data_IF_363006497093
#
_entry.id   IF_363006497093
#
_cell.length_a   1.000
_cell.length_b   1.000
_cell.length_c   1.000
_cell.angle_alpha   90.00
_cell.angle_beta   90.00
_cell.angle_gamma   90.00
#
_symmetry.space_group_name_H-M   'P 1'
#
loop_
_entity.id
_entity.type
_entity.pdbx_description
1 polymer ?
#
# COMPACT_ATOMS: atom_id res chain seq x y z
N UNK A 1 -16.18 -5.20 -15.63
CA UNK A 1 -16.18 -5.26 -14.24
C UNK A 1 -17.52 -3.78 -14.25
N UNK A 2 -18.12 -3.78 -12.70
CA UNK A 2 -18.75 -2.85 -12.39
C UNK A 2 -18.19 -1.47 -12.60
N UNK A 3 -19.10 -0.24 -12.30
CA UNK A 3 -17.83 1.48 -12.54
C UNK A 3 -17.55 1.25 -11.49
N UNK A 4 -18.51 1.02 -10.02
CA UNK A 4 -18.51 1.18 -8.83
C UNK A 4 -16.58 0.21 -8.29
N UNK A 5 -16.85 -0.78 -8.81
CA UNK A 5 -15.44 -1.59 -8.76
C UNK A 5 -14.31 -1.12 -9.53
N UNK A 6 -14.18 -0.23 -10.66
CA UNK A 6 -13.21 0.45 -10.93
C UNK A 6 -12.61 1.69 -10.57
N UNK A 7 -13.95 2.38 -9.79
CA UNK A 7 -13.36 3.87 -8.55
C UNK A 7 -12.32 2.88 -7.30
N UNK A 8 -12.95 1.88 -6.82
CA UNK A 8 -12.19 0.74 -5.56
C UNK A 8 -10.90 0.25 -6.16
N UNK A 9 -11.16 -0.09 -7.10
CA UNK A 9 -9.39 -0.14 -7.79
C UNK A 9 -8.68 0.75 -7.74
N UNK A 10 -9.09 2.08 -8.62
CA UNK A 10 -8.21 3.22 -8.64
C UNK A 10 -7.43 3.39 -7.21
N UNK A 11 -8.47 3.42 -6.00
CA UNK A 11 -8.12 3.75 -4.99
C UNK A 11 -7.20 2.85 -4.13
N UNK A 12 -7.31 1.60 -4.04
CA UNK A 12 -6.57 0.76 -3.99
C UNK A 12 -5.05 0.75 -4.66
N UNK A 13 -4.92 1.07 -5.81
CA UNK A 13 -3.48 1.19 -6.30
C UNK A 13 -2.79 2.35 -6.15
N UNK A 14 -3.93 3.96 -5.65
CA UNK A 14 -2.71 5.09 -5.11
C UNK A 14 -2.56 4.64 -3.85
N UNK A 15 -3.38 4.36 -3.07
CA UNK A 15 -3.23 3.51 -1.65
C UNK A 15 -1.78 2.76 -1.57
N UNK A 16 -1.76 1.40 -2.70
CA UNK A 16 -0.64 0.85 -2.49
C UNK A 16 0.34 1.77 -2.95
N UNK A 17 0.50 2.57 -3.98
CA UNK A 17 1.48 3.51 -4.76
C UNK A 17 2.22 4.68 -3.60
N UNK A 18 1.11 5.13 -2.68
CA UNK A 18 1.58 6.18 -1.73
C UNK A 18 2.51 4.91 -0.31
N UNK A 19 1.48 4.06 -0.37
CA UNK A 19 2.30 2.86 0.82
C UNK A 19 3.61 2.60 0.66
N UNK A 20 3.81 2.38 -0.62
CA UNK A 20 5.34 1.62 -1.39
C UNK A 20 6.31 2.94 -1.85
N UNK A 21 5.69 3.85 -1.78
CA UNK A 21 6.64 5.25 -1.67
C UNK A 21 7.46 5.55 -0.06
N UNK A 22 6.99 4.79 0.49
CA UNK A 22 7.80 4.49 2.09
C UNK A 22 8.74 3.75 1.99
N UNK A 23 9.64 4.30 2.59
CA UNK A 23 10.68 3.15 2.81
C UNK A 23 10.48 1.85 3.50
N UNK A 24 10.95 0.54 3.71
CA UNK A 24 10.37 -0.84 4.19
C UNK A 24 10.51 -0.59 5.20
N UNK A 25 12.19 0.12 6.29
CA UNK A 25 11.90 0.15 7.64
C UNK A 25 11.27 0.83 7.90
N UNK A 26 10.63 2.09 7.11
CA UNK A 26 9.56 3.24 7.96
C UNK A 26 8.47 2.71 7.83
N UNK A 27 8.11 1.81 6.82
CA UNK A 27 6.56 1.64 6.43
C UNK A 27 5.69 0.52 7.40
N UNK A 28 4.37 1.04 7.30
CA UNK A 28 3.66 -0.13 8.75
C UNK A 28 3.00 -1.18 7.22
N UNK A 29 2.95 -1.96 8.52
CA UNK A 29 2.20 -3.61 7.56
C UNK A 29 1.21 -2.99 5.99
N UNK A 30 0.64 -3.80 5.26
CA UNK A 30 -0.31 -3.90 4.73
C UNK A 30 -1.66 -3.81 5.50
N UNK A 31 -2.10 -2.76 5.04
CA UNK A 31 -3.62 -2.30 5.76
C UNK A 31 -4.53 -3.56 5.52
N UNK A 32 -5.60 -4.07 6.54
CA UNK A 32 -6.43 -5.20 6.23
C UNK A 32 -7.32 -4.52 5.55
N UNK A 33 -7.69 -3.17 5.25
CA UNK A 33 -8.90 -2.86 4.26
C UNK A 33 -8.58 -3.15 3.21
N UNK A 34 -7.38 -3.07 2.05
CA UNK A 34 -7.10 -3.82 1.17
C UNK A 34 -7.95 -5.06 0.88
N UNK A 35 -7.85 -5.85 1.30
CA UNK A 35 -9.04 -6.98 1.62
C UNK A 35 -10.16 -7.01 0.75
N UNK A 36 -11.16 -6.02 1.07
CA UNK A 36 -12.07 -6.00 0.23
C UNK A 36 -12.32 -5.80 -1.13
N UNK A 37 -11.70 -4.81 -1.79
CA UNK A 37 -10.89 -4.32 -3.14
C UNK A 37 -10.88 -5.48 -3.52
N UNK A 38 -9.65 -6.02 -3.13
CA UNK A 38 -8.56 -7.25 -3.64
C UNK A 38 -9.78 -8.33 -4.09
N UNK A 39 -10.36 -8.78 -3.18
CA UNK A 39 -11.24 -9.57 -3.34
C UNK A 39 -12.47 -9.64 -4.18
N UNK A 40 -13.06 -8.36 -4.39
CA UNK A 40 -14.10 -7.91 -5.59
C UNK A 40 -13.32 -8.06 -6.95
N UNK A 41 -12.46 -7.94 -7.23
CA UNK A 41 -11.35 -8.45 -8.44
C UNK A 41 -11.03 -9.93 -8.58
N UNK A 42 -11.55 -10.81 -7.83
CA UNK A 42 -10.79 -12.25 -8.11
C UNK A 42 -11.46 -12.98 -9.15
N UNK A 43 -12.84 -12.31 -9.87
CA UNK A 43 -13.22 -12.87 -10.88
C UNK A 43 -13.45 -12.57 -12.27
N UNK A 44 -12.77 -10.59 -11.67
CA UNK A 44 -12.47 -9.84 -12.99
C UNK A 44 -11.25 -9.86 -14.37
N UNK A 45 -12.26 -10.83 -15.16
CA UNK A 45 -10.95 -11.09 -16.13
C UNK A 45 -10.63 -10.59 -17.45
N UNK A 46 -11.38 -9.04 -16.85
CA UNK A 46 -11.01 -7.91 -18.11
C UNK A 46 -9.23 -7.67 -18.05
N UNK A 47 -9.05 -7.02 -19.38
CA UNK A 47 -7.33 -6.86 -18.95
C UNK A 47 -6.84 -5.83 -18.56
N UNK A 48 -6.10 -5.57 -17.78
CA UNK A 48 -5.82 -4.41 -17.37
C UNK A 48 -4.79 -3.45 -18.30
N UNK A 49 -5.16 -2.14 -18.16
CA UNK A 49 -3.85 -1.34 -18.59
C UNK A 49 -2.37 -1.57 -18.28
N UNK A 50 -1.53 -1.15 -19.08
CA UNK A 50 -0.40 -1.45 -19.37
C UNK A 50 0.71 -0.40 -18.29
N UNK A 51 -0.26 0.61 -17.93
CA UNK A 51 0.21 1.28 -16.92
C UNK A 51 -0.01 0.76 -15.62
N UNK A 52 -1.16 0.08 -15.61
CA UNK A 52 -1.56 -0.62 -14.11
C UNK A 52 -0.80 -1.98 -14.14
N UNK A 53 -0.60 -2.50 -14.97
CA UNK A 53 0.58 -3.66 -15.07
C UNK A 53 2.25 -3.66 -14.26
N UNK A 54 2.36 -2.19 -14.20
CA UNK A 54 3.38 -1.99 -13.77
C UNK A 54 3.25 -1.33 -12.43
N UNK A 55 2.48 -1.31 -12.00
CA UNK A 55 1.81 -0.24 -10.58
C UNK A 55 1.81 -1.48 -9.80
N UNK A 56 1.22 -2.36 -10.60
CA UNK A 56 1.10 -4.09 -9.80
C UNK A 56 2.42 -4.59 -9.84
N UNK A 57 3.15 -4.69 -10.65
CA UNK A 57 4.28 -5.80 -10.90
C UNK A 57 4.06 -6.56 -11.53
N UNK A 58 3.15 -6.54 -12.49
CA UNK A 58 2.43 -7.71 -12.95
C UNK A 58 2.98 -8.24 -14.62
N UNK A 59 3.04 -8.93 -15.66
CA UNK A 59 3.08 -9.10 -17.06
C UNK A 59 2.46 -8.39 -17.32
N UNK A 60 2.50 -7.79 -18.93
CA UNK A 60 1.43 -6.75 -20.18
C UNK A 60 0.46 -8.40 -20.22
N UNK A 61 -0.93 -7.73 -20.42
CA UNK A 61 -2.08 -8.53 -20.60
C UNK A 61 -2.27 -9.27 -19.28
N UNK A 62 -2.15 -8.63 -18.13
CA UNK A 62 -2.35 -9.46 -16.68
C UNK A 62 -4.03 -8.85 -17.03
N UNK A 63 -5.20 -9.82 -15.96
CA UNK A 63 -6.06 -9.20 -15.79
C UNK A 63 -6.35 -8.30 -13.98
N UNK A 64 -7.56 -7.89 -14.29
CA UNK A 64 -7.99 -7.32 -13.13
C UNK A 64 -8.37 -8.02 -11.55
N UNK A 65 -8.30 -9.71 -11.99
CA UNK A 65 -8.01 -10.85 -11.18
C UNK A 65 -6.56 -11.01 -10.73
N UNK A 66 -5.70 -10.90 -11.97
CA UNK A 66 -4.14 -11.41 -11.68
C UNK A 66 -3.94 -10.21 -10.57
N UNK A 67 -4.12 -8.65 -10.69
CA UNK A 67 -3.83 -7.98 -9.56
C UNK A 67 -4.73 -8.22 -8.36
N UNK A 68 -6.10 -8.31 -8.45
CA UNK A 68 -6.78 -8.66 -6.82
C UNK A 68 -5.56 -9.88 -6.18
N UNK A 69 -5.91 -11.04 -7.02
CA UNK A 69 -4.94 -12.13 -6.48
C UNK A 69 -3.51 -11.58 -6.02
N UNK A 70 -2.57 -10.76 -6.82
CA UNK A 70 -1.11 -10.54 -5.74
C UNK A 70 -1.64 -9.91 -4.68
N UNK A 71 -2.41 -8.90 -4.73
CA UNK A 71 -2.61 -8.34 -3.87
C UNK A 71 -3.02 -9.32 -2.47
N UNK A 72 -4.13 -10.02 -2.69
CA UNK A 72 -4.46 -11.08 -1.45
C UNK A 72 -3.41 -11.77 -1.18
N UNK A 73 -2.62 -12.56 -2.09
CA UNK A 73 -1.30 -13.04 -2.00
C UNK A 73 -0.54 -12.78 -0.77
N UNK A 74 -0.31 -11.13 -0.86
CA UNK A 74 0.79 -10.20 -0.28
C UNK A 74 0.11 -10.16 1.31
N UNK A 75 -1.66 -9.92 1.06
CA UNK A 75 -1.87 -9.36 2.36
C UNK A 75 -1.66 -11.08 3.65
N UNK A 76 -1.75 -11.81 2.67
CA UNK A 76 -2.32 -13.40 3.24
C UNK A 76 -0.55 -13.53 3.83
N UNK A 77 0.32 -12.92 3.02
CA UNK A 77 1.93 -13.84 3.84
C UNK A 77 2.15 -12.96 5.15
N UNK A 78 1.28 -11.53 5.08
CA UNK A 78 1.48 -10.50 6.58
C UNK A 78 1.09 -11.34 7.79
N UNK A 79 2.26 -11.39 8.53
CA UNK A 79 2.33 -11.97 10.34
C UNK A 79 1.53 -11.06 10.88
N UNK A 80 0.92 -9.41 10.45
CA UNK A 80 0.54 -8.65 11.42
C UNK A 80 -0.27 -7.17 10.67
N UNK A 81 -1.09 -6.77 10.42
CA UNK A 81 -1.97 -5.73 9.87
C UNK A 81 -1.81 -4.76 10.52
N UNK A 82 -1.26 -3.31 9.54
CA UNK A 82 -1.50 -2.33 10.00
C UNK A 82 -2.93 -1.45 10.81
N UNK A 83 -2.47 -0.73 11.94
CA UNK A 83 -3.24 0.06 12.68
C UNK A 83 -4.23 1.24 11.85
N UNK A 84 -5.17 1.73 11.77
CA UNK A 84 -5.37 3.05 10.53
C UNK A 84 -4.94 3.92 11.12
N UNK A 85 -4.53 4.21 12.11
CA UNK A 85 -3.20 5.63 12.91
C UNK A 85 -1.87 5.17 12.29
N UNK A 86 -1.62 4.31 11.97
CA UNK A 86 -0.38 3.89 11.43
C UNK A 86 -0.29 4.15 9.95
N UNK A 87 -1.42 3.95 8.94
CA UNK A 87 -1.22 4.08 7.74
C UNK A 87 -0.45 5.38 7.29
N UNK A 88 0.40 5.65 6.42
CA UNK A 88 1.06 6.46 5.37
C UNK A 88 -0.20 7.86 5.78
N UNK A 89 -0.79 8.60 5.89
CA UNK A 89 -1.37 9.47 5.39
C UNK A 89 -0.80 10.63 5.12
N UNK A 90 -1.44 10.58 3.72
CA UNK A 90 -0.53 12.01 2.53
C UNK A 90 -0.39 13.43 3.63
N UNK A 91 0.37 13.19 4.95
CA UNK A 91 0.63 14.47 5.74
C UNK A 91 2.06 14.72 4.48
N UNK A 92 2.69 16.01 4.03
CA UNK A 92 3.47 16.61 3.62
C UNK A 92 3.36 17.51 5.10
N UNK A 93 4.47 16.82 5.91
CA UNK A 93 4.72 17.05 7.24
C UNK A 93 6.72 16.85 7.18
N UNK A 94 7.22 18.24 7.02
CA UNK A 94 8.59 17.84 7.28
C UNK A 94 8.92 17.43 9.02
N UNK A 95 9.48 16.46 8.79
CA UNK A 95 10.04 15.52 10.20
C UNK A 95 10.79 16.17 10.75
N UNK A 96 10.84 17.37 12.00
CA UNK A 96 12.36 17.95 12.74
C UNK A 96 12.90 16.68 13.14
N UNK A 97 13.98 16.93 12.25
CA UNK A 97 15.49 15.40 12.51
C UNK A 97 15.43 16.08 14.60
N UNK A 98 14.89 14.64 14.92
CA UNK A 98 15.77 14.94 16.53
C UNK A 98 16.95 14.33 16.62
N UNK A 99 17.68 15.78 16.87
CA UNK A 99 18.95 15.43 16.88
C UNK A 99 18.91 15.08 18.79
N UNK A 100 18.88 13.77 18.88
CA UNK A 100 19.34 13.49 20.80
C UNK A 100 20.66 13.70 21.05
N UNK A 101 20.78 14.24 21.69
CA UNK A 101 22.20 13.85 23.17
C UNK A 101 23.43 14.17 22.89
N UNK A 102 24.02 15.14 22.86
CA UNK A 102 25.66 15.11 23.81
C UNK A 102 25.52 16.10 24.28
N UNK A 103 26.37 15.49 25.55
CA UNK A 103 26.58 15.74 27.00
C UNK A 103 26.27 16.40 28.25
N UNK A 104 25.73 16.04 29.08
CA UNK A 104 26.82 15.58 30.47
C UNK A 104 27.23 16.28 30.77
N UNK A 105 27.17 16.21 32.08
CA UNK A 105 27.52 16.78 33.97
C UNK A 105 28.79 17.84 33.51
N UNK A 106 28.43 19.12 34.47
CA UNK A 106 29.28 20.03 34.92
C UNK A 106 28.74 21.24 35.54
N UNK A 107 28.46 22.15 36.36
CA UNK A 107 29.38 21.85 37.73
C UNK A 107 28.58 22.63 38.33
N UNK A 108 28.96 22.23 39.74
CA UNK A 108 28.62 23.15 41.06
C UNK A 108 27.20 23.88 41.66
#
# INVERSE_FOLDING_TARGET
MHPAQHIEFNRLAQEMAAWRAVPADDRSPAPGWWWGPAMALRHAKQPLSPEDCRRFGLPLGASFADAGNKVMAFLAAQRSLTRPSEFPKHRSKHRPIKIASLYAMAAE
#
